data_IF_625641703001
#
_entry.id   IF_625641703001
#
_cell.length_a   1.000
_cell.length_b   1.000
_cell.length_c   1.000
_cell.angle_alpha   90.00
_cell.angle_beta   90.00
_cell.angle_gamma   90.00
#
_symmetry.space_group_name_H-M   'P 1'
#
loop_
_entity.id
_entity.type
_entity.pdbx_description
1 polymer ?
#
# COMPACT_ATOMS: atom_id res chain seq x y z
N UNK A 1 -4.61 -21.70 16.78
CA UNK A 1 -3.35 -21.87 16.14
C UNK A 1 -3.93 -22.08 14.36
N UNK A 2 -4.39 -22.49 14.34
CA UNK A 2 -4.56 -23.11 12.42
C UNK A 2 -4.32 -21.47 12.11
N UNK A 3 -5.67 -20.92 12.41
CA UNK A 3 -6.14 -19.55 11.98
C UNK A 3 -4.74 -18.30 11.87
N UNK A 4 -4.21 -17.91 13.33
CA UNK A 4 -2.89 -17.28 13.13
C UNK A 4 -1.66 -17.41 12.25
N UNK A 5 -1.05 -18.78 11.90
CA UNK A 5 -0.64 -19.28 11.01
C UNK A 5 -0.89 -18.52 9.59
N UNK A 6 -2.45 -18.73 9.56
CA UNK A 6 -2.79 -18.57 7.92
C UNK A 6 -2.99 -17.03 7.83
N UNK A 7 -3.41 -16.53 9.06
CA UNK A 7 -3.30 -15.09 9.28
C UNK A 7 -1.83 -14.46 8.83
N UNK A 8 -0.66 -14.81 9.18
CA UNK A 8 0.77 -14.34 8.94
C UNK A 8 1.43 -14.46 8.01
N UNK A 9 0.89 -15.63 6.71
CA UNK A 9 1.17 -15.98 5.75
C UNK A 9 0.20 -15.05 4.50
N UNK A 10 -0.71 -14.14 5.16
CA UNK A 10 -1.00 -13.77 3.69
C UNK A 10 -0.70 -12.06 4.18
N UNK A 11 -0.52 -11.79 5.18
CA UNK A 11 -0.03 -10.37 5.38
C UNK A 11 1.60 -10.25 5.08
N UNK A 12 2.19 -11.58 4.98
CA UNK A 12 3.53 -11.15 4.38
C UNK A 12 3.30 -12.01 3.08
N UNK A 13 2.60 -12.39 2.27
CA UNK A 13 2.70 -12.28 0.99
C UNK A 13 2.45 -10.61 0.57
N UNK A 14 1.66 -9.83 0.99
CA UNK A 14 1.34 -8.78 0.49
C UNK A 14 2.24 -7.78 0.67
N UNK A 15 3.10 -7.73 1.86
CA UNK A 15 4.17 -7.21 2.13
C UNK A 15 5.62 -7.44 1.13
N UNK A 16 5.20 -8.96 0.81
CA UNK A 16 6.61 -9.14 -0.36
C UNK A 16 5.94 -9.13 -1.88
N UNK A 17 5.24 -8.67 -2.07
CA UNK A 17 4.12 -8.07 -2.88
C UNK A 17 4.59 -6.59 -3.28
N UNK A 18 4.31 -5.87 -2.07
CA UNK A 18 4.70 -4.43 -2.31
C UNK A 18 5.98 -4.31 -2.08
N UNK A 19 6.50 -4.85 -1.46
CA UNK A 19 8.29 -4.65 -1.62
C UNK A 19 8.62 -5.16 -2.67
N UNK A 20 8.42 -6.19 -3.83
CA UNK A 20 8.41 -6.73 -4.83
C UNK A 20 7.83 -5.34 -6.14
N UNK A 21 7.29 -4.84 -5.70
CA UNK A 21 6.37 -3.34 -6.22
C UNK A 21 7.73 -2.09 -6.18
N UNK A 22 7.71 -1.52 -5.25
CA UNK A 22 8.61 -0.73 -4.55
C UNK A 22 10.08 -1.03 -4.97
N UNK A 23 10.88 -2.15 -5.06
CA UNK A 23 12.03 -2.00 -5.36
C UNK A 23 12.25 -2.46 -7.45
N UNK A 24 10.84 -2.55 -7.95
CA UNK A 24 10.99 -2.28 -9.05
C UNK A 24 10.73 -1.17 -9.52
N UNK A 25 10.22 -0.29 -9.05
CA UNK A 25 9.81 1.14 -9.80
C UNK A 25 10.29 2.50 -8.62
N UNK A 26 12.12 2.25 -8.46
CA UNK A 26 12.78 3.26 -7.55
C UNK A 26 13.40 2.71 -6.53
N UNK A 27 12.91 1.73 -5.17
CA UNK A 27 13.47 0.88 -4.39
C UNK A 27 13.86 2.07 -3.12
N UNK A 28 13.05 3.30 -3.39
CA UNK A 28 13.41 4.14 -2.02
C UNK A 28 11.99 4.26 -2.30
N UNK A 29 11.76 3.67 -0.65
CA UNK A 29 10.62 3.53 0.15
C UNK A 29 10.09 4.41 0.58
N UNK A 30 10.57 5.92 0.70
CA UNK A 30 10.08 7.18 0.71
C UNK A 30 9.20 7.62 0.00
N UNK A 31 9.51 7.44 -1.20
CA UNK A 31 9.25 7.98 -2.36
C UNK A 31 7.77 7.12 -2.51
N UNK A 32 7.35 6.01 -2.01
CA UNK A 32 5.97 5.46 -2.02
C UNK A 32 4.90 5.75 -0.76
N UNK A 33 3.65 6.10 -1.06
CA UNK A 33 2.64 5.99 -0.20
C UNK A 33 2.23 4.49 0.20
N UNK A 34 1.57 3.84 1.01
CA UNK A 34 0.88 2.91 1.50
C UNK A 34 -0.50 3.39 2.01
N UNK A 35 -1.70 3.08 1.85
CA UNK A 35 -2.75 2.79 2.37
C UNK A 35 -3.48 1.60 2.29
N UNK A 36 -5.07 1.77 2.62
CA UNK A 36 -5.91 1.24 2.88
C UNK A 36 -7.09 1.93 2.73
N UNK A 37 -7.95 1.82 1.88
CA UNK A 37 -8.98 2.30 1.46
C UNK A 37 -10.24 1.61 1.30
N UNK A 38 -11.58 1.64 1.77
CA UNK A 38 -12.85 1.13 0.87
C UNK A 38 -13.27 1.21 -0.47
N UNK A 39 -12.60 2.41 -0.80
CA UNK A 39 -13.07 3.02 -2.15
C UNK A 39 -11.63 3.93 -2.99
N UNK A 40 -10.71 2.92 -4.00
CA UNK A 40 -9.60 3.18 -4.28
C UNK A 40 -9.88 4.57 -5.07
N UNK A 41 -11.00 4.64 -5.69
CA UNK A 41 -11.05 5.67 -6.65
C UNK A 41 -11.39 6.96 -6.35
N UNK A 42 -11.85 6.92 -5.04
CA UNK A 42 -11.72 8.74 -3.71
C UNK A 42 -10.91 8.38 -3.80
N UNK A 43 -9.87 7.25 -3.03
CA UNK A 43 -8.80 7.81 -2.24
C UNK A 43 -7.62 8.47 -3.85
N UNK A 44 -7.63 7.57 -4.85
CA UNK A 44 -6.73 7.70 -5.93
C UNK A 44 -7.15 9.33 -6.55
N UNK A 45 -8.50 9.69 -6.69
CA UNK A 45 -8.98 10.90 -6.78
C UNK A 45 -8.55 12.11 -5.88
N UNK A 46 -8.66 11.87 -4.59
CA UNK A 46 -8.27 12.36 -3.24
C UNK A 46 -6.59 13.34 -3.79
N UNK A 47 -5.60 11.85 -3.84
CA UNK A 47 -4.38 11.93 -3.69
C UNK A 47 -3.83 12.80 -5.09
N UNK A 48 -4.79 12.90 -6.52
CA UNK A 48 -4.44 13.07 -7.66
C UNK A 48 -3.34 11.91 -8.47
N UNK A 49 -3.91 11.19 -8.20
CA UNK A 49 -3.44 9.60 -8.62
C UNK A 49 -4.54 9.26 -9.85
N UNK A 50 -3.75 10.14 -11.17
CA UNK A 50 -4.43 9.20 -12.46
C UNK A 50 -3.46 7.84 -12.40
N UNK A 51 -4.96 6.59 -12.52
CA UNK A 51 -3.93 5.24 -13.06
C UNK A 51 -3.73 4.87 -13.96
N UNK A 52 -3.81 5.83 -14.76
CA UNK A 52 -3.37 5.79 -16.53
C UNK A 52 -1.80 6.00 -16.59
N UNK A 53 -1.66 6.94 -15.32
CA UNK A 53 -0.16 7.72 -16.03
C UNK A 53 0.67 7.68 -14.19
N UNK A 54 0.00 7.15 -13.23
CA UNK A 54 0.85 6.62 -11.89
C UNK A 54 0.97 5.10 -11.97
N UNK A 55 2.34 4.99 -11.11
CA UNK A 55 2.73 3.73 -10.79
C UNK A 55 2.36 3.61 -9.71
N UNK A 56 1.43 2.56 -9.80
CA UNK A 56 0.67 2.14 -8.66
C UNK A 56 0.76 0.72 -8.37
N UNK A 57 0.61 -0.19 -7.61
CA UNK A 57 -0.26 -1.47 -7.14
C UNK A 57 -1.47 -1.43 -6.06
N UNK A 58 -2.20 -2.53 -6.32
CA UNK A 58 -3.86 -2.54 -5.93
C UNK A 58 -3.70 -3.90 -5.56
N UNK A 59 -4.33 -4.41 -4.24
CA UNK A 59 -4.70 -5.39 -3.85
C UNK A 59 -5.65 -5.57 -2.98
N UNK A 60 -7.19 -6.04 -3.54
CA UNK A 60 -8.32 -6.27 -2.58
C UNK A 60 -7.99 -7.73 -1.24
N UNK A 61 -9.03 -7.38 -0.48
CA UNK A 61 -8.67 -7.98 0.51
C UNK A 61 -8.06 -8.19 1.58
N UNK A 62 -8.22 -7.13 2.83
CA UNK A 62 -7.75 -7.37 4.25
C UNK A 62 -8.89 -7.56 4.83
N UNK A 63 -8.72 -8.55 6.21
CA UNK A 63 -9.44 -8.28 7.41
C UNK A 63 -8.64 -7.03 7.89
N UNK A 64 -9.47 -6.23 9.40
CA UNK A 64 -8.79 -5.30 9.79
C UNK A 64 -7.70 -5.17 10.06
N UNK A 65 -7.39 -6.23 11.03
CA UNK A 65 -5.88 -6.88 11.64
C UNK A 65 -4.84 -6.93 10.46
N UNK A 66 -5.21 -7.58 9.59
CA UNK A 66 -4.29 -7.85 8.62
C UNK A 66 -3.97 -6.52 7.89
N UNK A 67 -4.35 -5.67 7.81
CA UNK A 67 -4.40 -4.20 7.07
C UNK A 67 -3.29 -3.60 7.81
N UNK A 68 -3.59 -3.22 9.28
CA UNK A 68 -2.89 -2.10 10.49
C UNK A 68 -1.51 -2.87 9.82
N UNK A 69 -1.56 -4.46 10.09
CA UNK A 69 0.16 -5.09 9.91
C UNK A 69 0.88 -4.53 8.85
N UNK A 70 0.35 -4.80 7.71
CA UNK A 70 0.70 -4.30 6.32
C UNK A 70 1.04 -2.61 6.15
N UNK A 71 0.46 -1.77 6.69
CA UNK A 71 0.60 -0.46 6.94
C UNK A 71 2.12 -0.29 7.83
N UNK A 72 1.86 -0.71 8.88
CA UNK A 72 2.79 -0.63 10.18
C UNK A 72 4.10 -1.28 9.71
N UNK A 73 3.94 -2.29 8.78
CA UNK A 73 5.14 -2.56 8.49
C UNK A 73 5.99 -1.93 7.12
N UNK A 74 5.32 -1.16 6.34
CA UNK A 74 5.99 -0.26 5.77
C UNK A 74 6.34 1.35 6.54
N UNK A 75 5.83 1.64 7.08
CA UNK A 75 5.58 2.82 7.54
C UNK A 75 7.15 2.68 8.38
N UNK A 76 7.71 1.70 9.50
CA UNK A 76 8.73 1.53 9.55
C UNK A 76 10.16 1.38 8.73
N UNK A 77 9.90 0.77 6.86
CA UNK A 77 10.35 0.90 6.47
C UNK A 77 10.55 2.48 5.62
N UNK A 78 9.77 3.70 6.01
CA UNK A 78 9.90 4.58 5.33
C UNK A 78 8.83 5.09 5.03
N UNK A 79 8.07 4.61 4.34
CA UNK A 79 6.88 4.66 3.11
C UNK A 79 6.01 5.72 3.98
N UNK A 80 5.19 6.74 3.18
CA UNK A 80 4.22 7.73 3.96
C UNK A 80 2.78 6.46 3.94
N UNK A 81 2.17 7.18 5.00
CA UNK A 81 0.87 6.07 5.28
C UNK A 81 -0.05 7.04 4.33
N UNK A 82 -1.05 6.52 3.80
CA UNK A 82 -2.10 7.30 3.26
C UNK A 82 -3.35 7.07 4.34
N UNK A 83 -4.08 6.72 3.11
CA UNK A 83 -5.58 6.24 4.41
C UNK A 83 -5.74 5.00 4.99
N UNK A 84 -6.21 5.08 5.54
CA UNK A 84 -6.38 3.51 6.93
C UNK A 84 -7.40 3.38 6.81
N UNK A 85 -8.10 3.20 6.07
CA UNK A 85 -9.50 2.33 5.94
C UNK A 85 -9.40 1.10 7.09
N UNK A 86 -10.85 0.67 8.13
CA UNK A 86 -10.37 -0.41 9.00
C UNK A 86 -10.46 -1.74 7.78
N UNK A 87 -11.05 -2.30 6.91
CA UNK A 87 -11.19 -2.86 5.89
C UNK A 87 -11.18 -2.86 4.41
N UNK A 88 -10.18 -3.33 3.58
CA UNK A 88 -10.47 -2.84 2.03
C UNK A 88 -9.30 -3.09 0.98
N UNK A 89 -9.12 -2.55 0.30
CA UNK A 89 -8.25 -2.65 -0.62
C UNK A 89 -6.96 -1.77 -0.04
N UNK A 90 -5.67 -2.79 -0.30
CA UNK A 90 -4.68 -2.17 0.09
C UNK A 90 -4.15 -1.43 -1.46
N UNK A 91 -3.23 0.10 -1.29
CA UNK A 91 -3.10 0.19 -2.41
C UNK A 91 -1.49 0.84 -1.80
N UNK A 92 -0.40 0.98 -2.80
CA UNK A 92 0.75 1.45 -2.98
C UNK A 92 1.31 2.23 -4.25
N UNK A 93 1.15 3.17 -4.43
CA UNK A 93 1.82 4.67 -5.29
C UNK A 93 2.70 5.16 -5.05
N UNK A 94 4.37 5.05 -6.27
CA UNK A 94 4.93 5.93 -5.91
C UNK A 94 5.01 7.49 -5.94
N UNK A 95 4.63 8.20 -5.20
CA UNK A 95 5.09 9.70 -5.32
C UNK A 95 5.40 10.07 -6.60
N UNK A 96 4.44 11.35 -7.40
CA UNK A 96 4.90 11.67 -8.50
C UNK A 96 6.01 12.71 -7.96
N UNK A 97 7.46 12.44 -8.26
CA UNK A 97 8.69 14.15 -8.06
C UNK A 97 7.43 14.85 -8.61
N UNK A 98 6.84 15.98 -7.66
CA UNK A 98 6.36 17.16 -8.10
C UNK A 98 7.75 17.75 -8.29
N UNK A 99 8.44 17.68 -9.65
CA UNK A 99 9.14 18.27 -10.25
C UNK A 99 8.28 19.90 -10.54
N UNK A 100 7.78 20.75 -9.13
CA UNK A 100 7.74 21.55 -9.80
C UNK A 100 8.46 22.59 -9.63
N UNK A 101 9.24 22.96 -11.12
CA UNK A 101 9.92 24.46 -11.56
C UNK A 101 10.26 25.23 -10.34
#
# INVERSE_FOLDING_TARGET
>A
MADEQKQSLISQTLITQIEGFIQRNGRDHDAFVVGITADLDTAFKTHGIDRDKHVHFTVNALTDERAEHVTDFFKKKGCTIGEQAQSGIVYCYRRAFNTNP
#
